data_IF_747167258776
#
_entry.id   IF_747167258776
#
_cell.length_a   1.000
_cell.length_b   1.000
_cell.length_c   1.000
_cell.angle_alpha   90.00
_cell.angle_beta   90.00
_cell.angle_gamma   90.00
#
_symmetry.space_group_name_H-M   'P 1'
#
loop_
_entity.id
_entity.type
_entity.pdbx_description
1 polymer ?
#
# COMPACT_ATOMS: atom_id res chain seq x y z
N UNK A 1 68.97 -54.91 -2.50
CA UNK A 1 67.56 -55.33 -2.66
C UNK A 1 66.56 -53.97 -2.97
N UNK A 2 65.90 -53.20 -3.16
CA UNK A 2 66.27 -52.86 -4.82
C UNK A 2 65.40 -51.71 -4.80
N UNK A 3 65.43 -50.44 -5.09
CA UNK A 3 64.92 -49.10 -5.58
C UNK A 3 63.96 -48.68 -5.33
N UNK A 4 63.09 -47.84 -5.51
CA UNK A 4 63.49 -46.04 -5.25
C UNK A 4 62.07 -44.86 -5.48
N UNK A 5 62.33 -43.99 -5.31
CA UNK A 5 62.04 -42.44 -5.96
C UNK A 5 62.55 -42.33 -7.41
N UNK A 6 62.05 -41.34 -7.82
CA UNK A 6 60.83 -40.35 -8.14
C UNK A 6 60.32 -40.13 -9.07
N UNK A 7 59.37 -39.01 -9.19
CA UNK A 7 58.78 -38.18 -10.45
C UNK A 7 57.48 -38.77 -11.26
N UNK A 8 56.36 -38.39 -11.66
CA UNK A 8 56.18 -36.85 -12.22
C UNK A 8 55.09 -36.21 -11.92
N UNK A 9 54.98 -34.77 -12.50
CA UNK A 9 54.67 -33.85 -12.91
C UNK A 9 52.74 -33.61 -12.38
N UNK A 10 51.68 -32.39 -12.21
CA UNK A 10 51.00 -31.90 -12.53
C UNK A 10 50.18 -32.25 -13.99
N UNK A 11 48.92 -31.57 -13.98
CA UNK A 11 48.48 -30.76 -14.57
C UNK A 11 47.61 -29.60 -13.55
N UNK A 12 48.03 -28.16 -13.54
CA UNK A 12 47.05 -27.14 -13.16
C UNK A 12 46.17 -27.35 -14.74
N UNK A 13 44.84 -26.97 -14.25
CA UNK A 13 44.08 -25.87 -15.00
C UNK A 13 42.84 -25.39 -14.17
N UNK A 14 42.98 -24.64 -14.03
CA UNK A 14 41.75 -23.94 -13.52
C UNK A 14 40.52 -23.92 -13.74
N UNK A 15 39.21 -23.95 -12.20
CA UNK A 15 38.24 -23.34 -12.27
C UNK A 15 37.35 -22.39 -11.34
N UNK A 16 37.47 -21.33 -10.93
CA UNK A 16 37.13 -20.85 -10.48
C UNK A 16 35.52 -20.66 -11.02
N UNK A 17 34.22 -21.19 -10.55
CA UNK A 17 33.40 -20.87 -9.98
C UNK A 17 32.23 -21.38 -8.88
N UNK A 18 31.50 -20.59 -8.28
CA UNK A 18 31.22 -19.62 -7.93
C UNK A 18 30.02 -19.49 -6.53
N UNK A 19 31.10 -19.11 -5.75
CA UNK A 19 30.19 -18.71 -4.08
C UNK A 19 29.08 -17.78 -4.73
N UNK A 20 27.80 -18.36 -5.25
CA UNK A 20 26.32 -18.17 -4.51
C UNK A 20 25.79 -18.40 -2.99
N UNK A 21 26.49 -17.45 -2.45
CA UNK A 21 25.77 -17.44 -1.12
C UNK A 21 24.03 -16.90 -1.14
N UNK A 22 23.47 -18.18 -1.35
CA UNK A 22 22.32 -17.88 -1.30
C UNK A 22 21.22 -17.32 -0.07
N UNK A 23 21.46 -16.12 0.39
CA UNK A 23 20.74 -15.73 1.79
C UNK A 23 19.76 -16.02 1.95
N UNK A 24 19.14 -17.28 2.84
CA UNK A 24 17.94 -18.06 2.87
C UNK A 24 16.73 -16.75 3.61
N UNK A 25 15.95 -16.41 2.82
CA UNK A 25 15.37 -15.57 2.89
C UNK A 25 14.01 -15.92 4.00
N UNK A 26 13.90 -15.99 5.60
CA UNK A 26 12.85 -15.67 6.14
C UNK A 26 11.49 -15.48 5.80
N UNK A 27 11.09 -15.81 4.84
CA UNK A 27 9.54 -15.20 4.76
C UNK A 27 8.91 -16.88 4.85
N UNK A 28 8.20 -16.80 5.21
CA UNK A 28 7.11 -17.61 4.89
C UNK A 28 6.45 -18.03 3.44
N UNK A 29 7.09 -18.98 3.03
CA UNK A 29 6.80 -19.59 1.54
C UNK A 29 5.31 -20.22 1.60
N UNK A 30 4.92 -20.14 2.38
CA UNK A 30 3.14 -20.58 2.48
C UNK A 30 2.61 -19.58 2.47
N UNK A 31 1.73 -19.22 1.81
CA UNK A 31 -0.16 -19.14 1.82
C UNK A 31 -0.57 -19.16 2.98
N UNK A 32 -0.14 -17.83 4.34
CA UNK A 32 -1.07 -18.13 5.57
C UNK A 32 -2.54 -17.89 5.18
N UNK A 33 -3.28 -18.12 6.11
CA UNK A 33 -5.05 -18.39 6.60
C UNK A 33 -5.14 -17.16 6.11
N UNK A 34 -6.61 -16.77 5.78
CA UNK A 34 -7.69 -15.68 6.06
C UNK A 34 -7.38 -15.55 7.63
N UNK A 35 -7.27 -13.71 7.76
CA UNK A 35 -6.92 -13.02 9.11
C UNK A 35 -7.86 -13.63 10.29
N UNK A 36 -7.45 -14.36 11.20
CA UNK A 36 -8.23 -14.54 11.92
C UNK A 36 -7.83 -13.45 13.41
N UNK A 37 -8.71 -12.48 13.43
CA UNK A 37 -8.63 -11.26 14.28
C UNK A 37 -8.40 -10.16 13.91
N UNK A 38 -8.71 -8.83 15.21
CA UNK A 38 -8.78 -7.47 14.63
C UNK A 38 -7.45 -7.16 14.19
N UNK A 39 -6.01 -7.70 14.30
CA UNK A 39 -4.54 -6.86 14.13
C UNK A 39 -4.44 -7.51 12.76
N UNK A 40 -3.46 -6.20 11.92
CA UNK A 40 -3.32 -6.07 10.84
C UNK A 40 -2.15 -7.38 10.76
N UNK A 41 -2.49 -8.26 9.32
CA UNK A 41 -1.38 -9.20 9.46
C UNK A 41 -0.42 -9.04 8.56
N UNK A 42 0.48 -10.32 8.50
CA UNK A 42 1.88 -9.70 7.47
C UNK A 42 1.67 -9.24 6.27
N UNK A 43 0.27 -9.71 5.32
CA UNK A 43 0.43 -9.28 4.29
C UNK A 43 0.10 -7.63 4.30
N UNK A 44 -0.20 -6.93 5.30
CA UNK A 44 -0.44 -5.63 5.54
C UNK A 44 1.00 -4.57 5.49
N UNK A 45 2.17 -5.46 6.07
CA UNK A 45 3.29 -5.03 7.03
C UNK A 45 4.59 -5.48 6.75
N UNK A 46 4.36 -6.50 5.47
CA UNK A 46 6.07 -7.03 4.80
C UNK A 46 5.56 -7.06 3.36
N UNK A 47 6.66 -6.39 2.49
CA UNK A 47 6.66 -6.89 1.47
C UNK A 47 6.66 -8.35 0.93
N UNK A 48 5.68 -9.03 0.28
CA UNK A 48 5.97 -10.12 -0.20
C UNK A 48 6.86 -10.26 -1.38
N UNK A 49 7.42 -11.66 -1.58
CA UNK A 49 8.45 -11.79 -2.60
C UNK A 49 7.63 -11.22 -3.91
N UNK A 50 8.31 -10.28 -4.45
CA UNK A 50 7.61 -9.53 -5.91
C UNK A 50 8.10 -10.92 -7.11
N UNK A 51 6.79 -11.04 -7.75
CA UNK A 51 7.26 -11.76 -8.93
C UNK A 51 8.58 -11.39 -10.12
N UNK A 52 9.40 -12.64 -10.24
CA UNK A 52 11.26 -12.64 -10.42
C UNK A 52 11.08 -11.50 -11.37
N UNK A 53 9.84 -10.93 -12.20
CA UNK A 53 10.19 -10.31 -13.71
C UNK A 53 9.92 -8.65 -13.23
N UNK A 54 9.63 -7.96 -12.66
CA UNK A 54 9.23 -6.71 -12.47
C UNK A 54 10.42 -5.96 -11.41
N UNK A 55 10.90 -4.67 -11.46
CA UNK A 55 11.44 -4.17 -10.97
C UNK A 55 10.95 -2.45 -11.07
N UNK A 56 11.07 -1.78 -9.92
CA UNK A 56 10.59 -0.46 -9.58
C UNK A 56 11.46 0.86 -10.66
N UNK A 57 10.66 1.42 -11.72
CA UNK A 57 11.08 2.27 -12.90
C UNK A 57 10.99 3.76 -12.66
N UNK A 58 10.03 3.71 -11.84
CA UNK A 58 10.14 5.37 -11.33
C UNK A 58 10.57 5.64 -10.58
N UNK A 59 10.77 6.87 -10.01
CA UNK A 59 12.22 7.34 -8.97
C UNK A 59 11.62 7.84 -7.47
N UNK A 60 12.58 8.01 -6.84
CA UNK A 60 12.19 8.67 -5.15
C UNK A 60 12.68 9.85 -5.75
N UNK A 61 11.60 10.81 -5.24
CA UNK A 61 12.06 12.50 -5.27
C UNK A 61 11.56 13.14 -3.40
N UNK A 62 11.76 14.63 -3.89
CA UNK A 62 10.54 15.03 -2.85
C UNK A 62 9.83 16.44 -3.29
N UNK A 63 8.68 16.50 -2.26
CA UNK A 63 7.77 16.98 -2.25
C UNK A 63 8.29 18.21 -0.98
N UNK A 64 8.90 19.22 -1.34
CA UNK A 64 9.53 19.83 0.21
C UNK A 64 10.20 18.82 0.99
N UNK A 65 9.88 18.37 2.53
CA UNK A 65 9.86 17.55 3.29
C UNK A 65 9.62 16.05 2.88
N UNK A 66 8.58 15.98 2.35
CA UNK A 66 7.73 14.80 2.30
C UNK A 66 8.46 13.79 0.94
N UNK A 67 9.08 12.82 1.24
CA UNK A 67 9.36 11.73 -0.03
C UNK A 67 8.39 11.19 -0.75
N UNK A 68 8.69 11.47 -2.00
CA UNK A 68 7.74 10.97 -2.81
C UNK A 68 8.17 9.71 -3.56
N UNK A 69 7.42 8.87 -4.11
CA UNK A 69 8.07 7.91 -5.48
C UNK A 69 6.67 8.68 -6.57
N UNK A 70 7.86 8.71 -7.67
CA UNK A 70 6.67 9.30 -8.99
C UNK A 70 7.12 8.62 -10.07
N UNK A 71 5.92 7.98 -10.86
CA UNK A 71 6.22 6.99 -11.94
C UNK A 71 5.02 7.78 -12.98
N UNK A 72 5.94 7.63 -14.20
CA UNK A 72 5.07 8.65 -15.37
C UNK A 72 4.96 7.64 -16.54
N UNK A 73 4.30 8.08 -17.52
CA UNK A 73 3.81 6.99 -18.45
C UNK A 73 5.44 7.83 -19.81
N UNK A 74 5.72 6.82 -20.04
CA UNK A 74 6.80 6.39 -21.76
C UNK A 74 7.39 8.00 -22.15
N UNK A 75 5.98 8.48 -22.65
CA UNK A 75 5.79 10.09 -23.59
C UNK A 75 5.52 11.01 -22.79
N UNK A 76 5.28 10.88 -21.45
CA UNK A 76 4.63 12.18 -21.33
C UNK A 76 6.11 13.12 -20.65
N UNK A 77 5.67 14.58 -21.02
CA UNK A 77 4.06 15.24 -21.48
C UNK A 77 3.44 14.76 -22.74
N UNK A 78 4.22 14.22 -23.94
CA UNK A 78 3.90 14.28 -24.99
C UNK A 78 2.58 14.14 -25.19
N UNK A 79 2.18 12.83 -24.65
CA UNK A 79 0.93 12.19 -24.26
C UNK A 79 0.42 12.42 -23.44
N UNK A 80 -0.84 13.36 -23.34
CA UNK A 80 -1.55 13.82 -22.14
C UNK A 80 -1.73 12.37 -21.37
N UNK A 81 -2.08 12.92 -19.91
CA UNK A 81 -1.78 11.58 -18.43
C UNK A 81 -3.05 12.17 -17.73
N UNK A 82 -3.73 11.28 -16.89
CA UNK A 82 -4.48 11.66 -15.61
C UNK A 82 -3.05 11.76 -14.59
N UNK A 83 -3.54 12.89 -13.67
CA UNK A 83 -2.90 12.50 -12.00
C UNK A 83 -3.54 11.51 -10.96
N UNK A 84 -3.28 10.44 -10.79
CA UNK A 84 -3.04 9.82 -9.32
C UNK A 84 -2.36 9.53 -8.37
N UNK A 85 -2.85 10.06 -7.41
CA UNK A 85 -2.34 9.77 -5.89
C UNK A 85 -2.43 8.32 -5.65
N UNK A 86 -1.08 7.32 -5.01
CA UNK A 86 -1.50 6.33 -4.93
C UNK A 86 -1.11 5.80 -3.87
N UNK A 87 -1.88 5.38 -2.29
CA UNK A 87 -1.76 5.54 -1.28
C UNK A 87 -1.43 4.70 -0.67
N UNK A 88 -0.50 3.90 0.65
CA UNK A 88 -0.09 2.62 0.33
C UNK A 88 -0.58 1.85 1.81
N UNK A 89 -0.52 0.39 1.76
CA UNK A 89 -0.58 -0.05 2.94
C UNK A 89 0.60 -0.09 3.90
N UNK A 90 0.95 -0.46 5.54
CA UNK A 90 1.56 0.19 6.00
C UNK A 90 2.92 -0.43 5.50
N UNK A 91 3.36 -0.76 4.67
CA UNK A 91 4.78 -0.73 4.34
C UNK A 91 5.49 0.31 3.41
N UNK A 92 4.59 1.40 3.27
CA UNK A 92 4.81 3.09 3.29
C UNK A 92 5.71 2.52 1.88
N UNK A 93 5.96 4.17 1.55
CA UNK A 93 6.80 4.39 0.08
C UNK A 93 7.38 3.51 -0.93
N UNK A 94 8.66 2.98 0.48
CA UNK A 94 9.89 2.49 0.40
C UNK A 94 9.78 0.96 0.00
N UNK A 95 8.68 0.37 0.25
CA UNK A 95 8.19 -1.05 -0.50
C UNK A 95 8.68 -1.38 -1.78
N UNK A 96 9.16 -2.18 -2.48
CA UNK A 96 9.17 -2.80 -3.65
C UNK A 96 7.83 -2.99 -4.21
N UNK A 97 6.96 -3.37 -3.62
CA UNK A 97 5.78 -4.02 -4.08
C UNK A 97 4.85 -2.56 -4.59
N UNK A 98 4.86 -1.60 -3.86
CA UNK A 98 4.06 -0.55 -3.96
C UNK A 98 4.54 0.33 -5.19
N UNK A 99 5.76 0.16 -5.39
CA UNK A 99 6.95 0.89 -6.32
C UNK A 99 6.60 0.49 -7.33
N UNK A 100 6.55 -1.10 -7.79
CA UNK A 100 5.92 -1.92 -8.97
C UNK A 100 4.89 -1.31 -9.21
N UNK A 101 3.84 -1.89 -8.09
CA UNK A 101 2.34 -0.64 -8.60
C UNK A 101 2.03 0.41 -8.99
N UNK A 102 3.07 0.97 -8.60
CA UNK A 102 2.66 2.67 -9.32
C UNK A 102 3.43 2.63 -10.25
N UNK A 103 4.05 2.08 -11.15
CA UNK A 103 4.31 2.15 -12.20
C UNK A 103 3.68 0.88 -13.00
N UNK A 104 2.54 0.00 -12.57
CA UNK A 104 1.71 -0.87 -13.51
C UNK A 104 0.57 0.16 -13.82
N UNK A 105 0.47 1.28 -12.99
CA UNK A 105 -0.85 2.18 -13.23
C UNK A 105 -0.37 3.24 -14.01
N UNK A 106 1.22 3.48 -13.97
CA UNK A 106 2.16 4.20 -15.19
C UNK A 106 1.56 4.27 -16.18
N UNK A 107 1.90 3.12 -16.77
CA UNK A 107 1.97 2.17 -18.06
C UNK A 107 0.05 2.34 -18.25
N UNK A 108 -0.35 2.49 -17.22
CA UNK A 108 -1.91 2.76 -18.17
C UNK A 108 -2.65 4.14 -18.45
N UNK A 109 -1.87 4.93 -18.36
CA UNK A 109 -1.33 6.39 -18.84
C UNK A 109 -2.23 7.55 -17.65
N UNK A 110 -1.51 6.58 -16.01
CA UNK A 110 -1.68 8.30 -15.21
C UNK A 110 0.04 8.40 -14.66
N UNK A 111 0.11 9.71 -14.53
CA UNK A 111 0.76 10.12 -13.91
C UNK A 111 0.74 10.05 -12.09
N UNK A 112 1.58 9.19 -11.66
CA UNK A 112 1.63 8.25 -10.41
C UNK A 112 2.09 9.32 -9.35
N UNK A 113 1.76 9.53 -8.23
CA UNK A 113 2.44 10.10 -7.44
C UNK A 113 2.37 9.67 -6.17
N UNK A 114 2.98 8.86 -5.18
CA UNK A 114 2.69 7.46 -4.08
C UNK A 114 3.50 8.82 -2.90
N UNK A 115 3.25 9.18 -2.18
CA UNK A 115 3.93 9.86 -0.92
C UNK A 115 3.87 9.05 0.00
N UNK A 116 5.36 9.32 0.75
CA UNK A 116 5.54 8.68 2.32
C UNK A 116 4.19 9.59 3.55
N UNK A 117 3.33 8.83 3.21
CA UNK A 117 2.23 9.52 3.57
C UNK A 117 2.39 9.06 5.78
N UNK A 118 3.78 8.58 5.77
CA UNK A 118 4.28 8.10 7.22
C UNK A 118 5.67 8.87 8.18
N UNK A 119 6.09 9.53 6.74
CA UNK A 119 7.36 10.32 7.38
C UNK A 119 8.38 9.72 7.81
N UNK A 120 8.64 8.76 7.07
CA UNK A 120 9.51 7.92 7.58
C UNK A 120 9.43 6.77 8.87
N UNK A 121 7.83 6.32 8.88
CA UNK A 121 7.72 5.28 9.61
C UNK A 121 6.67 4.80 9.35
N UNK A 122 7.50 3.90 8.87
CA UNK A 122 6.39 2.73 8.22
C UNK A 122 5.46 1.64 9.22
N UNK A 123 4.40 0.54 9.07
CA UNK A 123 4.31 -0.34 9.93
C UNK A 123 5.65 -0.73 10.06
N UNK A 124 6.15 -1.73 11.86
CA UNK A 124 7.16 -2.71 11.62
C UNK A 124 6.53 -3.90 11.20
N UNK A 125 7.78 -4.37 10.55
CA UNK A 125 7.58 -5.77 10.09
C UNK A 125 8.76 -6.95 10.37
N UNK A 126 8.81 -8.28 10.03
CA UNK A 126 9.41 -9.14 10.26
C UNK A 126 11.16 -8.84 9.88
N UNK A 127 11.27 -7.93 9.45
CA UNK A 127 12.58 -8.21 9.39
C UNK A 127 13.30 -7.00 10.06
N UNK A 128 12.47 -6.14 10.51
CA UNK A 128 12.88 -5.09 11.56
C UNK A 128 12.87 -5.88 13.03
N UNK A 129 11.68 -6.05 13.15
CA UNK A 129 12.26 -7.86 14.67
C UNK A 129 13.21 -8.69 14.86
N UNK A 130 14.46 -8.14 14.76
CA UNK A 130 15.61 -9.29 14.22
C UNK A 130 16.66 -8.94 15.39
N UNK A 131 16.10 -8.64 16.70
CA UNK A 131 16.84 -9.26 17.80
C UNK A 131 17.40 -10.36 17.98
N UNK A 132 18.32 -10.15 17.21
CA UNK A 132 19.35 -11.54 17.50
C UNK A 132 18.76 -12.98 17.99
N UNK A 133 18.86 -13.86 17.16
CA UNK A 133 19.36 -15.37 17.61
C UNK A 133 20.16 -16.29 16.32
N UNK A 134 20.97 -17.01 16.80
CA UNK A 134 20.92 -18.05 15.31
C UNK A 134 20.38 -18.76 14.80
N UNK A 135 20.65 -19.44 13.19
CA UNK A 135 20.03 -20.51 12.73
C UNK A 135 20.45 -21.85 13.51
N UNK A 136 19.32 -22.73 13.96
CA UNK A 136 19.17 -23.80 13.98
C UNK A 136 17.83 -24.73 13.78
N UNK A 137 17.89 -25.40 12.37
CA UNK A 137 17.29 -26.26 11.78
C UNK A 137 17.07 -27.95 12.35
N UNK A 138 15.79 -27.86 12.98
CA UNK A 138 15.14 -29.18 13.38
C UNK A 138 13.72 -28.62 13.82
N UNK A 139 13.08 -29.40 13.52
CA UNK A 139 11.60 -29.29 13.56
C UNK A 139 11.15 -28.70 14.91
N UNK A 140 10.42 -28.01 15.10
CA UNK A 140 9.74 -26.63 16.48
C UNK A 140 9.81 -27.82 17.10
N UNK A 141 10.30 -27.54 18.21
CA UNK A 141 9.96 -28.57 19.94
C UNK A 141 8.90 -27.08 20.48
N UNK A 142 8.18 -27.76 21.20
CA UNK A 142 7.20 -27.09 22.38
C UNK A 142 7.66 -25.67 22.76
N UNK A 143 8.91 -25.79 23.64
CA UNK A 143 9.56 -24.26 23.40
C UNK A 143 9.53 -23.04 22.85
N UNK A 144 9.83 -23.62 21.46
CA UNK A 144 10.06 -22.94 19.99
C UNK A 144 8.52 -22.47 19.72
N UNK A 145 7.63 -23.13 19.81
CA UNK A 145 5.95 -22.93 19.72
C UNK A 145 5.77 -21.95 20.64
N UNK A 146 5.81 -22.33 21.80
CA UNK A 146 5.74 -20.99 22.94
C UNK A 146 6.46 -19.88 22.17
N UNK A 147 7.60 -19.47 21.94
CA UNK A 147 8.25 -18.40 21.78
C UNK A 147 7.76 -17.76 20.69
N UNK A 148 7.76 -18.58 19.38
CA UNK A 148 6.95 -18.12 18.15
C UNK A 148 5.61 -17.25 18.51
N UNK A 149 4.78 -18.33 19.46
CA UNK A 149 3.90 -17.09 19.43
C UNK A 149 4.08 -16.10 20.26
N UNK A 150 4.77 -15.91 21.14
CA UNK A 150 5.14 -14.81 21.70
C UNK A 150 5.92 -13.57 21.00
N UNK A 151 6.56 -14.03 20.18
CA UNK A 151 6.59 -13.17 19.02
C UNK A 151 5.96 -12.56 18.01
N UNK A 152 4.90 -13.19 18.05
CA UNK A 152 3.78 -12.94 16.74
C UNK A 152 2.78 -12.04 18.00
N UNK A 153 2.46 -12.23 19.02
CA UNK A 153 1.61 -11.43 20.18
C UNK A 153 2.84 -10.37 20.19
N UNK A 154 3.80 -9.87 20.27
CA UNK A 154 4.65 -8.79 20.43
C UNK A 154 4.66 -7.82 19.14
N UNK A 155 4.31 -8.64 17.76
CA UNK A 155 4.70 -7.91 16.60
C UNK A 155 3.43 -7.63 16.40
N UNK A 156 2.01 -8.16 16.81
CA UNK A 156 0.80 -7.52 16.36
C UNK A 156 0.73 -6.60 17.26
N UNK A 157 1.09 -6.47 18.70
CA UNK A 157 0.97 -5.18 19.73
C UNK A 157 1.89 -3.61 19.11
N UNK A 158 2.98 -4.35 18.34
CA UNK A 158 3.56 -3.21 17.99
C UNK A 158 3.02 -2.62 16.45
N UNK A 159 1.97 -3.74 15.72
CA UNK A 159 1.36 -3.02 14.48
C UNK A 159 0.05 -1.95 14.70
N UNK A 160 -0.32 -3.00 16.09
CA UNK A 160 -1.65 -1.68 16.72
C UNK A 160 -1.15 -0.67 17.45
N UNK A 161 0.06 -0.71 18.01
CA UNK A 161 0.55 0.94 18.56
C UNK A 161 1.26 1.57 17.61
N UNK A 162 1.35 1.39 15.95
CA UNK A 162 1.65 1.80 14.65
C UNK A 162 0.79 2.83 14.53
N UNK A 163 -0.57 1.61 14.08
CA UNK A 163 -1.95 2.43 13.92
C UNK A 163 -2.61 3.30 14.84
N UNK A 164 -2.07 3.21 16.24
CA UNK A 164 -2.94 4.25 17.02
C UNK A 164 -2.00 5.51 17.17
N UNK A 165 -0.97 5.27 16.27
CA UNK A 165 -0.19 6.72 16.39
C UNK A 165 -0.21 7.23 14.79
N UNK A 166 -0.61 6.69 14.07
CA UNK A 166 -0.73 7.13 12.53
C UNK A 166 -2.48 7.76 12.71
N UNK A 167 -2.74 8.84 13.01
CA UNK A 167 -3.77 9.76 12.83
C UNK A 167 -3.93 10.54 11.79
N UNK A 168 -5.29 10.77 11.71
CA UNK A 168 -5.37 11.50 10.80
C UNK A 168 -4.52 13.07 10.75
N UNK A 169 -4.59 13.63 12.17
CA UNK A 169 -3.76 15.07 12.14
C UNK A 169 -2.50 14.82 11.92
N UNK A 170 -2.00 13.51 11.89
CA UNK A 170 -0.69 14.02 11.60
C UNK A 170 -0.35 13.58 9.63
N UNK A 171 -1.17 12.70 9.30
CA UNK A 171 -1.18 12.14 7.60
C UNK A 171 -1.90 13.14 6.96
N UNK A 172 -3.22 13.40 7.25
CA UNK A 172 -3.55 14.89 6.30
C UNK A 172 -3.24 15.83 6.06
N UNK A 173 -2.20 16.58 7.01
CA UNK A 173 -1.45 17.85 6.48
C UNK A 173 -0.34 17.32 5.30
N UNK A 174 0.02 15.83 5.38
CA UNK A 174 0.92 15.45 4.38
C UNK A 174 0.58 15.62 3.23
N UNK A 175 -0.87 14.91 2.80
CA UNK A 175 -1.43 14.45 2.04
C UNK A 175 -1.73 15.90 1.34
N UNK A 176 -2.37 16.77 2.08
CA UNK A 176 -2.39 18.19 1.85
C UNK A 176 -1.96 18.80 0.41
N UNK A 177 -0.80 19.13 1.56
CA UNK A 177 0.50 19.46 1.22
C UNK A 177 1.13 18.75 -0.08
N UNK A 178 0.90 17.57 -0.53
CA UNK A 178 1.18 16.37 -1.76
C UNK A 178 0.22 17.06 -2.60
N UNK A 179 -1.13 17.36 -2.79
CA UNK A 179 -2.07 17.45 -3.44
C UNK A 179 -1.71 19.09 -3.85
N UNK A 180 -1.56 20.10 -3.12
CA UNK A 180 -1.45 21.47 -3.47
C UNK A 180 -0.05 21.79 -4.42
N UNK A 181 1.01 20.62 -3.64
CA UNK A 181 2.45 21.00 -5.10
C UNK A 181 1.77 20.12 -6.46
N UNK A 182 1.23 19.02 -6.30
CA UNK A 182 0.73 18.25 -7.56
C UNK A 182 -0.31 19.10 -8.56
N UNK A 183 -1.08 19.62 -7.87
CA UNK A 183 -2.06 21.51 -8.93
C UNK A 183 -0.70 22.35 -8.96
N UNK A 184 0.38 22.10 -8.85
CA UNK A 184 0.80 23.35 -9.11
C UNK A 184 1.90 23.10 -9.91
N UNK A 185 2.65 21.79 -9.60
CA UNK A 185 3.75 20.45 -11.12
C UNK A 185 3.15 19.95 -11.28
N UNK A 186 1.97 19.21 -11.35
CA UNK A 186 1.50 18.56 -12.53
C UNK A 186 0.44 18.88 -13.30
N UNK A 187 -0.13 20.67 -13.30
CA UNK A 187 -1.50 21.02 -13.49
C UNK A 187 -2.12 20.46 -14.85
N UNK A 188 -0.88 20.01 -15.52
CA UNK A 188 -1.59 19.53 -17.29
C UNK A 188 -1.83 18.22 -16.85
N UNK A 189 -1.82 17.57 -16.15
CA UNK A 189 -2.01 16.10 -15.77
C UNK A 189 -3.09 16.40 -14.91
N UNK A 190 -3.62 17.16 -13.65
CA UNK A 190 -4.87 17.86 -13.07
C UNK A 190 -5.57 18.17 -14.12
N UNK A 191 -4.98 18.98 -14.74
CA UNK A 191 -6.37 19.55 -16.28
C UNK A 191 -7.03 18.46 -17.05
N UNK A 192 -6.05 17.72 -17.41
CA UNK A 192 -6.26 16.94 -18.18
C UNK A 192 -7.02 15.31 -17.40
N UNK A 193 -7.55 15.27 -16.17
CA UNK A 193 -7.84 14.66 -15.90
C UNK A 193 -9.26 15.28 -15.09
N UNK A 194 -9.27 16.21 -15.11
CA UNK A 194 -10.31 16.83 -14.71
C UNK A 194 -10.12 17.30 -12.84
N UNK A 195 -9.13 16.85 -12.39
CA UNK A 195 -9.07 16.78 -10.83
C UNK A 195 -7.75 15.52 -10.93
N UNK A 196 -7.62 15.04 -9.55
CA UNK A 196 -6.83 14.25 -9.05
C UNK A 196 -7.80 12.38 -8.64
N UNK A 197 -7.27 11.76 -9.53
CA UNK A 197 -7.54 10.75 -8.83
C UNK A 197 -6.86 9.44 -7.33
N UNK A 198 -7.75 8.97 -6.81
CA UNK A 198 -6.89 8.46 -5.98
C UNK A 198 -7.39 7.09 -5.73
N UNK A 199 -6.58 6.25 -5.46
CA UNK A 199 -6.21 4.83 -5.07
C UNK A 199 -5.11 4.47 -3.90
N UNK A 200 -5.57 3.92 -3.04
CA UNK A 200 -5.37 2.96 -1.50
C UNK A 200 -5.76 2.11 -1.36
N UNK A 201 -4.66 2.04 -0.84
CA UNK A 201 -4.40 0.19 -0.23
C UNK A 201 -4.52 -0.07 1.52
N UNK A 202 -5.62 -0.99 2.18
CA UNK A 202 -5.16 -1.05 3.50
C UNK A 202 -5.42 0.37 3.97
N UNK A 203 -4.15 0.76 5.37
CA UNK A 203 -4.19 2.05 5.67
C UNK A 203 -4.41 3.24 4.79
N UNK A 204 -4.17 2.71 3.35
CA UNK A 204 -3.71 4.37 2.54
C UNK A 204 -5.54 4.51 2.21
N UNK A 205 -5.99 3.32 2.10
CA UNK A 205 -7.79 3.53 1.54
C UNK A 205 -8.18 4.03 2.45
N UNK A 206 -8.27 4.25 3.73
CA UNK A 206 -8.95 5.56 4.55
C UNK A 206 -8.82 6.64 3.88
N UNK A 207 -7.71 7.10 3.77
CA UNK A 207 -7.59 8.27 3.38
C UNK A 207 -7.93 8.97 2.06
N UNK A 208 -8.13 7.72 1.02
CA UNK A 208 -8.64 8.03 -0.34
C UNK A 208 -10.18 8.06 0.37
N UNK A 209 -10.91 7.20 1.05
CA UNK A 209 -12.28 7.89 1.58
C UNK A 209 -12.53 9.18 2.26
N UNK A 210 -11.28 9.96 3.07
CA UNK A 210 -11.65 10.93 3.39
C UNK A 210 -11.47 12.01 2.40
N UNK A 211 -10.92 11.85 1.62
CA UNK A 211 -10.42 12.39 0.42
C UNK A 211 -11.64 13.00 -0.90
N UNK A 212 -12.01 11.70 -0.66
CA UNK A 212 -13.20 11.32 -1.45
C UNK A 212 -14.34 12.44 -1.20
N UNK A 213 -14.42 12.30 0.17
CA UNK A 213 -15.35 13.43 1.28
C UNK A 213 -15.76 14.77 1.21
N UNK A 214 -16.30 15.18 2.17
CA UNK A 214 -16.81 16.64 2.39
C UNK A 214 -15.20 16.87 3.17
N UNK A 215 -14.54 17.93 3.68
CA UNK A 215 -13.61 18.53 4.50
C UNK A 215 -14.02 20.22 4.84
N UNK A 216 -13.22 20.11 5.83
CA UNK A 216 -13.77 21.33 6.73
C UNK A 216 -12.89 22.18 6.02
N UNK A 217 -13.68 23.69 5.40
CA UNK A 217 -12.80 24.15 5.33
C UNK A 217 -11.60 25.16 5.44
N UNK A 218 -10.21 25.07 5.78
CA UNK A 218 -9.12 25.36 6.26
C UNK A 218 -8.96 27.06 5.91
N UNK A 219 -9.32 27.52 6.94
CA UNK A 219 -9.39 29.22 6.52
C UNK A 219 -8.10 29.93 6.13
N UNK A 220 -7.88 30.79 5.66
CA UNK A 220 -6.72 31.09 5.03
C UNK A 220 -5.64 31.17 6.14
N UNK A 221 -4.21 31.15 6.23
CA UNK A 221 -3.43 31.07 7.05
C UNK A 221 -2.92 32.19 6.96
N UNK A 222 -3.58 33.38 7.76
CA UNK A 222 -3.17 35.15 7.73
C UNK A 222 -4.51 35.65 8.07
N UNK A 223 -5.71 35.54 8.11
CA UNK A 223 -6.71 36.19 8.41
C UNK A 223 -7.15 36.08 10.19
N UNK A 224 -6.64 36.54 11.33
CA UNK A 224 -6.89 37.13 12.80
C UNK A 224 -8.50 36.68 12.39
N UNK A 225 -8.70 35.79 13.27
CA UNK A 225 -10.53 35.38 13.84
C UNK A 225 -10.69 36.90 14.31
N UNK A 226 -11.74 37.60 13.46
CA UNK A 226 -13.09 37.98 13.56
C UNK A 226 -14.00 37.55 13.01
N UNK A 227 -15.20 37.05 13.46
CA UNK A 227 -16.52 36.66 12.73
C UNK A 227 -16.49 35.01 13.05
N UNK A 228 -16.38 34.85 14.06
CA UNK A 228 -16.94 33.65 14.60
C UNK A 228 -18.39 33.22 14.71
N UNK A 229 -19.16 33.52 13.40
CA UNK A 229 -20.49 33.30 13.37
C UNK A 229 -20.84 33.15 11.57
N UNK A 230 -19.77 32.62 11.02
CA UNK A 230 -20.21 32.03 9.81
C UNK A 230 -20.20 30.71 9.88
N UNK A 231 -21.22 29.76 9.52
CA UNK A 231 -20.85 27.90 9.70
C UNK A 231 -19.70 27.79 8.72
N UNK A 232 -18.92 26.64 9.13
CA UNK A 232 -17.56 26.74 8.84
C UNK A 232 -18.06 25.95 7.31
N UNK A 233 -17.59 26.73 6.26
CA UNK A 233 -17.90 26.34 4.57
C UNK A 233 -16.94 24.60 4.87
N UNK A 234 -18.27 23.87 3.86
CA UNK A 234 -17.59 22.85 4.01
C UNK A 234 -17.14 22.79 2.65
N UNK A 235 -15.78 22.49 2.46
CA UNK A 235 -15.01 22.40 1.05
C UNK A 235 -15.55 21.09 0.28
N UNK A 236 -15.86 20.90 -0.97
CA UNK A 236 -15.92 19.63 -1.55
C UNK A 236 -14.95 18.73 -1.68
N UNK A 237 -15.25 17.36 -2.15
CA UNK A 237 -14.14 16.76 -2.37
C UNK A 237 -12.78 17.23 -2.89
N UNK A 238 -11.63 16.30 -2.09
CA UNK A 238 -10.03 16.42 -2.94
C UNK A 238 -9.81 15.94 -4.29
N UNK A 239 -10.19 14.78 -4.29
CA UNK A 239 -10.30 14.03 -5.74
C UNK A 239 -11.44 13.16 -6.61
N UNK A 240 -11.21 13.10 -7.78
CA UNK A 240 -11.99 13.51 -8.77
C UNK A 240 -12.90 12.01 -8.70
N UNK A 241 -12.46 10.98 -8.63
CA UNK A 241 -12.53 9.64 -8.44
C UNK A 241 -11.67 8.64 -7.25
N UNK A 242 -12.06 7.77 -7.09
CA UNK A 242 -11.25 7.26 -5.84
C UNK A 242 -11.66 5.42 -6.13
N UNK A 243 -10.86 4.74 -5.89
CA UNK A 243 -10.24 3.26 -6.00
C UNK A 243 -9.86 2.78 -4.73
N UNK A 244 -10.65 1.84 -3.88
CA UNK A 244 -9.98 1.50 -2.81
C UNK A 244 -9.61 -0.20 -2.55
N UNK A 245 -8.78 -0.56 -2.15
CA UNK A 245 -8.85 -2.29 -1.61
C UNK A 245 -8.44 -2.67 -0.14
N UNK A 246 -9.32 -3.23 0.61
CA UNK A 246 -9.27 -3.98 1.83
C UNK A 246 -9.34 -2.55 2.75
N UNK A 247 -10.10 -1.58 3.23
CA UNK A 247 -9.78 -0.83 3.55
C UNK A 247 -9.11 -1.16 5.39
N UNK A 248 -9.17 0.03 5.95
CA UNK A 248 -9.02 -0.53 7.23
C UNK A 248 -8.98 0.97 8.45
N UNK A 249 -9.71 0.93 9.20
CA UNK A 249 -9.71 2.05 10.09
C UNK A 249 -10.87 3.35 9.44
N UNK A 250 -11.54 2.82 8.26
CA UNK A 250 -13.13 3.51 7.60
C UNK A 250 -13.95 3.55 9.23
N UNK A 251 -14.74 4.73 8.97
CA UNK A 251 -15.66 4.88 10.08
C UNK A 251 -16.90 5.20 9.05
N UNK A 252 -17.99 5.21 9.97
CA UNK A 252 -19.45 5.78 9.33
C UNK A 252 -19.13 6.69 9.06
N UNK A 253 -18.94 7.67 9.78
CA UNK A 253 -18.50 9.30 9.21
C UNK A 253 -17.81 9.30 7.84
N UNK A 254 -16.51 8.41 7.75
CA UNK A 254 -16.14 8.74 6.47
C UNK A 254 -17.16 8.43 5.52
N UNK A 255 -17.44 7.34 5.89
CA UNK A 255 -18.44 6.86 4.60
C UNK A 255 -19.21 7.95 4.49
N UNK A 256 -20.14 8.46 5.25
CA UNK A 256 -21.08 9.66 5.51
C UNK A 256 -20.89 11.12 4.66
N UNK A 257 -19.12 10.97 4.93
CA UNK A 257 -18.87 12.24 4.00
C UNK A 257 -18.46 12.39 2.73
N UNK A 258 -18.33 10.50 1.75
CA UNK A 258 -18.14 10.84 0.45
C UNK A 258 -19.07 11.18 -0.51
N UNK A 259 -18.38 11.83 -1.17
CA UNK A 259 -19.55 13.06 -2.36
C UNK A 259 -18.83 12.41 -3.70
N UNK A 260 -17.37 12.43 -4.21
CA UNK A 260 -16.61 12.13 -5.11
C UNK A 260 -17.20 10.53 -5.49
N UNK A 261 -17.38 10.08 -6.96
CA UNK A 261 -17.16 8.58 -7.30
C UNK A 261 -16.27 7.95 -6.45
N UNK A 262 -16.68 6.52 -5.75
CA UNK A 262 -16.18 5.58 -5.32
C UNK A 262 -15.90 4.36 -5.04
N UNK A 263 -15.06 3.39 -5.80
CA UNK A 263 -15.05 2.17 -5.90
C UNK A 263 -14.60 1.81 -4.58
N UNK A 264 -15.13 0.05 -4.00
CA UNK A 264 -14.42 -0.45 -2.97
C UNK A 264 -14.21 -2.20 -3.52
N UNK A 265 -13.26 -2.22 -2.79
CA UNK A 265 -12.57 -3.78 -3.40
C UNK A 265 -12.56 -4.52 -1.87
N UNK A 266 -13.92 -5.27 -1.10
CA UNK A 266 -13.76 -5.44 0.25
C UNK A 266 -13.23 -6.61 0.15
N UNK A 267 -12.42 -7.70 1.33
CA UNK A 267 -12.86 -8.56 1.66
C UNK A 267 -13.76 -9.42 2.20
N UNK A 268 -14.35 -10.46 2.04
CA UNK A 268 -15.35 -10.92 2.54
C UNK A 268 -14.92 -11.44 4.69
N UNK A 269 -16.30 -11.03 4.84
CA UNK A 269 -15.60 -11.49 6.85
C UNK A 269 -14.28 -10.67 7.81
N UNK A 270 -13.85 -9.41 6.53
CA UNK A 270 -12.90 -8.67 7.30
C UNK A 270 -12.84 -7.79 8.84
N UNK A 271 -12.20 -8.26 9.20
CA UNK A 271 -12.09 -7.69 10.77
C UNK A 271 -11.86 -5.64 10.45
N UNK A 272 -11.02 -5.79 9.59
CA UNK A 272 -10.47 -4.62 9.79
C UNK A 272 -11.18 -3.25 9.00
N UNK A 273 -12.54 -3.63 8.33
CA UNK A 273 -13.41 -3.14 7.97
C UNK A 273 -14.93 -3.95 8.18
N UNK A 274 -15.37 -3.48 9.22
CA UNK A 274 -16.55 -4.16 9.32
C UNK A 274 -17.80 -3.98 8.58
N UNK A 275 -18.75 -5.23 8.33
CA UNK A 275 -20.17 -5.09 7.08
C UNK A 275 -20.75 -4.13 7.90
N UNK A 276 -21.02 -3.79 8.87
CA UNK A 276 -22.15 -2.96 9.54
C UNK A 276 -21.46 -1.37 9.04
N UNK A 277 -20.16 -0.82 9.04
CA UNK A 277 -19.84 -0.05 8.25
C UNK A 277 -19.72 0.11 6.64
N UNK A 278 -19.10 -1.07 5.76
CA UNK A 278 -19.97 -1.33 4.95
C UNK A 278 -21.53 -0.90 4.23
N UNK A 279 -22.35 -1.83 4.68
CA UNK A 279 -23.80 -1.13 5.20
C UNK A 279 -24.39 -0.16 5.39
N UNK A 280 -23.55 0.89 5.88
CA UNK A 280 -23.60 2.24 6.26
C UNK A 280 -23.38 2.80 5.17
N UNK A 281 -22.20 2.59 4.58
CA UNK A 281 -21.73 3.26 3.32
C UNK A 281 -23.14 2.81 2.09
N UNK A 282 -22.80 1.89 1.32
CA UNK A 282 -24.27 1.14 0.87
C UNK A 282 -25.37 2.16 1.11
N UNK A 283 -26.15 2.32 2.07
CA UNK A 283 -27.35 3.35 2.06
C UNK A 283 -27.01 4.15 1.97
N UNK A 284 -25.74 5.03 2.58
CA UNK A 284 -25.80 6.56 2.28
C UNK A 284 -25.53 6.77 0.73
N UNK A 285 -24.69 5.48 0.26
CA UNK A 285 -24.59 6.19 -1.15
C UNK A 285 -25.54 6.13 -2.17
N UNK A 286 -25.97 4.83 -2.35
CA UNK A 286 -27.37 5.16 -2.85
C UNK A 286 -28.55 6.50 -2.61
N UNK A 287 -28.65 6.62 -1.03
CA UNK A 287 -29.49 7.93 -0.60
C UNK A 287 -28.82 8.94 -1.36
N UNK A 288 -27.90 9.25 -1.77
CA UNK A 288 -27.20 10.80 -1.65
C UNK A 288 -26.57 10.57 -3.25
N UNK A 289 -27.15 9.71 -4.11
CA UNK A 289 -26.83 9.61 -5.32
C UNK A 289 -25.36 9.63 -5.49
N UNK A 290 -24.26 9.07 -4.76
CA UNK A 290 -22.88 8.94 -4.86
C UNK A 290 -22.73 7.64 -6.13
N UNK A 291 -21.95 8.11 -7.05
CA UNK A 291 -21.43 6.77 -8.03
C UNK A 291 -20.43 5.86 -7.50
N UNK A 292 -20.88 4.72 -7.28
CA UNK A 292 -19.91 3.66 -6.31
C UNK A 292 -20.00 2.26 -7.04
N UNK A 293 -18.79 1.75 -6.88
CA UNK A 293 -18.70 -0.20 -7.11
C UNK A 293 -18.13 -0.60 -5.87
N UNK A 294 -18.97 -1.92 -5.71
CA UNK A 294 -18.83 -2.20 -4.37
C UNK A 294 -18.61 -3.94 -4.76
N UNK A 295 -17.57 -4.74 -4.33
CA UNK A 295 -17.18 -6.09 -5.14
C UNK A 295 -16.29 -6.69 -4.01
N UNK A 296 -16.71 -7.76 -3.33
CA UNK A 296 -16.32 -8.57 -2.40
C UNK A 296 -15.64 -9.98 -2.65
N UNK A 297 -14.44 -9.89 -1.91
CA UNK A 297 -13.85 -10.96 -2.55
C UNK A 297 -14.00 -12.06 -1.27
N UNK A 298 -14.46 -13.22 -1.47
CA UNK A 298 -14.02 -14.43 -0.62
C UNK A 298 -12.53 -15.27 -0.20
N UNK A 299 -12.58 -15.87 0.54
CA UNK A 299 -11.33 -16.84 0.92
C UNK A 299 -10.22 -16.12 0.35
N UNK A 300 -10.08 -14.74 0.58
CA UNK A 300 -8.31 -13.87 -0.08
C UNK A 300 -8.42 -12.91 1.79
N UNK A 301 -7.06 -12.97 1.47
CA UNK A 301 -5.82 -12.13 2.55
C UNK A 301 -6.32 -10.96 2.91
N UNK A 302 -6.85 -10.46 3.91
CA UNK A 302 -6.81 -8.82 3.84
C UNK A 302 -6.09 -7.82 2.60
N UNK A 303 -4.64 -8.10 2.54
CA UNK A 303 -3.62 -7.67 1.73
C UNK A 303 -3.80 -8.16 0.14
N UNK A 304 -4.61 -8.99 -0.16
CA UNK A 304 -5.01 -9.73 -1.51
C UNK A 304 -4.67 -8.67 -3.00
N UNK A 305 -4.80 -7.37 -2.90
CA UNK A 305 -5.32 -7.02 -3.50
C UNK A 305 -3.80 -5.44 -4.19
N UNK A 306 -2.73 -6.20 -3.06
CA UNK A 306 -1.60 -5.02 -2.86
C UNK A 306 -0.62 -5.98 -4.11
N UNK A 307 0.28 -5.44 -4.60
CA UNK A 307 1.04 -6.04 -5.57
C UNK A 307 2.29 -7.06 -5.19
N UNK A 308 2.06 -8.65 -5.73
CA UNK A 308 2.95 -9.35 -4.74
C UNK A 308 2.66 -10.73 -5.23
N UNK A 309 3.75 -11.44 -5.00
CA UNK A 309 3.18 -13.43 -5.33
C UNK A 309 2.77 -14.06 -4.29
N UNK A 310 1.54 -15.08 -4.55
CA UNK A 310 0.63 -15.88 -3.67
C UNK A 310 1.18 -17.30 -4.31
N UNK A 311 1.08 -18.17 -3.08
CA UNK A 311 1.49 -19.75 -3.99
C UNK A 311 0.29 -19.98 -4.65
N UNK A 312 -1.54 -19.96 -4.28
CA UNK A 312 -3.02 -20.18 -3.96
C UNK A 312 -3.14 -19.29 -5.77
N UNK A 313 -3.15 -20.47 -6.72
CA UNK A 313 -3.71 -19.61 -8.48
C UNK A 313 -5.21 -18.77 -8.08
N UNK A 314 -6.07 -18.74 -7.33
CA UNK A 314 -7.06 -18.09 -6.72
C UNK A 314 -7.25 -17.35 -6.45
N UNK A 315 -6.05 -16.81 -5.17
CA UNK A 315 -5.72 -15.35 -4.72
C UNK A 315 -5.46 -14.73 -5.98
N UNK A 316 -4.12 -14.88 -6.66
CA UNK A 316 -3.41 -14.65 -8.22
C UNK A 316 -4.40 -14.03 -8.76
N UNK A 317 -5.35 -14.86 -8.85
CA UNK A 317 -6.50 -14.34 -10.35
C UNK A 317 -7.85 -13.10 -9.42
N UNK A 318 -8.07 -13.26 -8.09
CA UNK A 318 -8.51 -12.67 -7.29
C UNK A 318 -8.23 -11.03 -7.57
N UNK A 319 -6.66 -11.16 -7.20
CA UNK A 319 -5.67 -9.82 -7.09
C UNK A 319 -5.62 -9.26 -8.65
N UNK A 320 -5.70 -10.21 -9.92
CA UNK A 320 -5.70 -9.42 -11.12
C UNK A 320 -6.82 -8.95 -11.65
N UNK A 321 -7.91 -9.58 -10.95
CA UNK A 321 -9.32 -9.28 -11.22
C UNK A 321 -9.79 -8.27 -10.34
N UNK A 322 -9.44 -7.48 -9.36
CA UNK A 322 -9.31 -6.73 -8.53
C UNK A 322 -8.69 -5.19 -9.18
N UNK A 323 -7.78 -6.07 -9.31
CA UNK A 323 -6.89 -4.36 -10.24
C UNK A 323 -7.40 -4.31 -10.83
N UNK A 324 -7.80 -4.54 -12.25
CA UNK A 324 -8.65 -4.68 -13.58
C UNK A 324 -9.76 -3.62 -13.26
N UNK A 325 -10.54 -4.52 -12.49
CA UNK A 325 -11.77 -3.51 -11.79
C UNK A 325 -11.59 -2.05 -11.34
N UNK A 326 -10.40 -1.68 -10.71
CA UNK A 326 -9.99 -0.56 -10.07
C UNK A 326 -9.07 0.47 -11.27
N UNK A 327 -8.53 -0.43 -12.09
CA UNK A 327 -8.24 0.62 -13.17
C UNK A 327 -9.41 1.05 -13.88
N UNK A 328 -10.38 -0.10 -14.85
CA UNK A 328 -10.98 0.49 -15.40
C UNK A 328 -12.11 1.08 -14.60
N UNK A 329 -12.45 1.32 -13.51
CA UNK A 329 -13.05 2.32 -12.49
C UNK A 329 -12.26 3.53 -12.86
N UNK A 330 -11.26 3.84 -12.51
CA UNK A 330 -10.43 5.13 -12.80
C UNK A 330 -10.31 5.59 -14.35
N UNK A 331 -10.31 4.71 -15.37
CA UNK A 331 -10.24 5.37 -16.75
C UNK A 331 -11.97 5.73 -17.25
N UNK A 332 -13.23 5.35 -16.84
CA UNK A 332 -14.37 5.43 -16.96
C UNK A 332 -14.62 6.78 -16.32
N UNK A 333 -13.79 7.23 -15.31
CA UNK A 333 -14.40 8.56 -14.89
C UNK A 333 -13.07 9.92 -15.33
#
# INVERSE_FOLDING_TARGET
>A
MSSPEPATKAPESDAMEDTTDTQTSLISTQDSKAQDGPSMGEHCVTDRPAPSSRQPSGEMSKMGDIDVYISKPADYPNTPAKLLLLLTPGTGVHSTNNQVQADIFAQEGFVVIMPDQFKGDPAPNSNTATLSSPVESQSPGLLERIKLGAVETAKSFMVDMWLARQTPEKVLPVLLKVIETCKDEYADAVAHGEGIYGVGYCFGAKYVVMLAGEHQGTAPQGQAAKDVEAGSAKNGPLIKAGAVAHATLVTREDMKAVKAPLMLICVENDPLFPEEVLEIGRKYFAASNVEHEISTYPEVPHGFAVYGDYDSPAIKQAQETAFQQMLNWLKAH
#
